data_IF_592522867932
#
_entry.id   IF_592522867932
#
_cell.length_a   1.000
_cell.length_b   1.000
_cell.length_c   1.000
_cell.angle_alpha   90.00
_cell.angle_beta   90.00
_cell.angle_gamma   90.00
#
_symmetry.space_group_name_H-M   'P 1'
#
loop_
_entity.id
_entity.type
_entity.pdbx_description
1 polymer ?
#
# COMPACT_ATOMS: atom_id res chain seq x y z
N UNK A 1 -14.56 32.53 3.09
CA UNK A 1 -14.22 31.82 2.33
C UNK A 1 -13.04 31.24 2.53
N UNK A 2 -12.64 29.82 2.02
CA UNK A 2 -11.76 28.85 2.47
C UNK A 2 -10.32 29.80 2.07
N UNK A 3 -9.17 29.36 3.05
CA UNK A 3 -7.80 29.90 2.96
C UNK A 3 -7.29 28.59 2.25
N UNK A 4 -6.63 29.25 0.42
CA UNK A 4 -5.48 28.14 0.20
C UNK A 4 -4.16 28.28 0.29
N UNK A 5 -3.42 27.09 1.05
CA UNK A 5 -2.37 27.00 1.40
C UNK A 5 -1.65 26.55 0.07
N UNK A 6 -0.45 26.84 -0.42
CA UNK A 6 0.47 26.23 -1.28
C UNK A 6 1.53 25.44 -0.96
N UNK A 7 2.06 24.25 -1.29
CA UNK A 7 3.35 23.55 0.13
C UNK A 7 3.92 23.34 -1.71
N UNK A 8 5.53 23.68 -1.61
CA UNK A 8 6.04 23.31 -2.72
C UNK A 8 6.99 21.73 -2.40
N UNK A 9 6.68 20.78 -2.58
CA UNK A 9 7.55 19.17 -2.47
C UNK A 9 8.71 19.40 -3.09
N UNK A 10 9.59 18.93 -2.45
CA UNK A 10 10.41 17.97 -3.06
C UNK A 10 10.71 16.53 -3.29
N UNK A 11 10.81 15.86 -4.57
CA UNK A 11 10.36 14.54 -4.56
C UNK A 11 11.75 14.35 -5.74
N UNK A 12 11.85 12.64 -5.49
CA UNK A 12 12.46 12.35 -6.43
C UNK A 12 11.59 12.34 -8.01
N UNK A 13 12.60 12.42 -9.28
CA UNK A 13 12.03 12.62 -10.50
C UNK A 13 11.27 11.43 -10.68
N UNK A 14 11.60 9.83 -10.34
CA UNK A 14 11.35 8.49 -10.51
C UNK A 14 9.74 8.72 -10.21
N UNK A 15 9.80 8.94 -8.96
CA UNK A 15 8.36 8.74 -7.69
C UNK A 15 7.92 9.99 -8.26
N UNK A 16 7.88 11.09 -8.45
CA UNK A 16 7.22 11.95 -9.41
C UNK A 16 6.55 11.64 -10.74
N UNK A 17 7.40 10.70 -11.19
CA UNK A 17 6.57 9.99 -12.80
C UNK A 17 5.49 8.87 -12.48
N UNK A 18 5.65 8.32 -11.67
CA UNK A 18 4.69 7.16 -10.99
C UNK A 18 3.58 7.96 -10.18
N UNK A 19 3.89 9.50 -9.38
CA UNK A 19 2.65 9.87 -9.22
C UNK A 19 1.57 10.34 -10.05
N UNK A 20 2.20 11.18 -11.30
CA UNK A 20 1.76 11.30 -12.54
C UNK A 20 0.75 10.23 -13.00
N UNK A 21 1.20 9.28 -13.43
CA UNK A 21 0.65 8.16 -14.08
C UNK A 21 0.08 7.71 -13.40
N UNK A 22 -0.16 7.20 -12.09
CA UNK A 22 -1.30 6.90 -11.24
C UNK A 22 -2.16 7.88 -10.90
N UNK A 23 -2.00 9.38 -11.03
CA UNK A 23 -2.99 10.13 -11.24
C UNK A 23 -3.67 10.37 -12.96
N UNK A 24 -3.15 10.27 -14.04
CA UNK A 24 -3.90 9.95 -14.99
C UNK A 24 -4.80 8.40 -15.19
N UNK A 25 -4.15 7.86 -15.05
CA UNK A 25 -4.97 5.94 -14.56
C UNK A 25 -6.53 6.51 -14.06
N UNK A 26 -6.44 7.27 -13.00
CA UNK A 26 -7.52 7.54 -12.11
C UNK A 26 -8.63 8.58 -12.40
N UNK A 27 -8.08 9.05 -13.80
CA UNK A 27 -8.28 10.25 -14.34
C UNK A 27 -8.66 11.43 -13.15
N UNK A 28 -7.47 11.78 -12.60
CA UNK A 28 -7.28 13.32 -11.80
C UNK A 28 -6.41 13.31 -12.13
N UNK A 29 -6.03 15.18 -12.14
CA UNK A 29 -4.77 15.51 -12.02
C UNK A 29 -3.69 15.43 -10.55
N UNK A 30 -2.46 15.81 -11.00
CA UNK A 30 -1.53 15.24 -10.08
C UNK A 30 -1.69 15.41 -8.21
N UNK A 31 -2.39 17.05 -8.75
CA UNK A 31 -2.59 18.05 -6.95
C UNK A 31 -3.63 17.38 -6.31
N UNK A 32 -4.29 16.92 -7.07
CA UNK A 32 -6.06 16.61 -6.76
C UNK A 32 -5.49 15.38 -6.09
N UNK A 33 -4.74 14.26 -6.66
CA UNK A 33 -4.14 12.36 -6.31
C UNK A 33 -3.47 12.60 -4.95
N UNK A 34 -2.74 13.49 -4.90
CA UNK A 34 -2.15 13.72 -3.42
C UNK A 34 -2.47 14.48 -2.41
N UNK A 35 -3.55 15.23 -2.75
CA UNK A 35 -4.91 15.41 -1.63
C UNK A 35 -5.64 14.47 -1.33
N UNK A 36 -6.12 13.56 -2.11
CA UNK A 36 -6.78 12.60 -2.03
C UNK A 36 -6.31 11.33 -0.91
N UNK A 37 -4.69 11.19 -1.37
CA UNK A 37 -3.85 10.72 -0.13
C UNK A 37 -3.69 10.97 1.00
N UNK A 38 -3.32 12.35 1.07
CA UNK A 38 -3.34 13.27 2.64
C UNK A 38 -4.82 13.09 3.00
N UNK A 39 -5.53 13.18 2.95
CA UNK A 39 -7.31 12.78 3.48
C UNK A 39 -7.35 11.99 3.38
N UNK A 40 -6.35 10.78 2.54
CA UNK A 40 -6.91 8.88 3.22
C UNK A 40 -6.31 8.77 4.00
N UNK A 41 -5.00 9.12 3.90
CA UNK A 41 -4.38 8.74 4.82
C UNK A 41 -4.43 8.94 6.40
N UNK A 42 -4.86 10.11 6.28
CA UNK A 42 -5.26 11.02 8.14
C UNK A 42 -6.87 10.13 8.52
N UNK A 43 -7.78 9.92 7.58
CA UNK A 43 -8.66 8.92 8.04
C UNK A 43 -8.51 7.61 8.20
N UNK A 44 -7.28 7.20 7.45
CA UNK A 44 -7.26 5.34 7.74
C UNK A 44 -5.79 5.73 9.27
N UNK A 45 -4.88 6.80 9.38
CA UNK A 45 -4.38 6.86 10.75
C UNK A 45 -5.62 7.04 12.21
N UNK A 46 -6.59 8.03 11.78
CA UNK A 46 -7.98 8.49 12.51
C UNK A 46 -8.66 6.85 13.20
N UNK A 47 -8.78 6.17 12.09
CA UNK A 47 -9.88 5.00 12.23
C UNK A 47 -9.05 4.17 12.53
N UNK A 48 -8.02 3.66 12.19
CA UNK A 48 -7.07 2.82 12.78
C UNK A 48 -6.19 3.06 13.77
N UNK A 49 -6.53 2.65 15.26
CA UNK A 49 -5.74 2.82 16.28
C UNK A 49 -4.52 1.90 15.68
N UNK A 50 -3.18 2.55 15.65
CA UNK A 50 -2.22 2.49 15.82
C UNK A 50 -1.97 0.48 16.43
N UNK A 51 -2.62 -0.31 16.19
CA UNK A 51 -1.67 -1.41 16.61
C UNK A 51 -0.28 -1.35 16.18
N UNK A 52 0.44 -1.32 17.75
CA UNK A 52 1.43 -1.36 17.85
C UNK A 52 1.68 -2.79 17.28
N UNK A 53 2.10 -3.13 16.18
CA UNK A 53 2.87 -4.45 15.35
C UNK A 53 4.03 -5.00 16.87
N UNK A 54 3.08 -6.06 17.59
CA UNK A 54 4.40 -5.94 18.23
C UNK A 54 5.74 -6.54 17.22
N UNK A 55 7.30 -5.61 17.21
CA UNK A 55 8.23 -5.76 16.43
C UNK A 55 8.91 -7.39 16.57
N UNK A 56 8.38 -8.33 15.69
CA UNK A 56 8.37 -9.76 15.79
C UNK A 56 9.74 -9.42 15.26
N UNK A 57 10.61 -10.22 16.36
CA UNK A 57 12.25 -10.06 16.34
C UNK A 57 12.16 -10.79 14.98
N UNK A 58 13.20 -10.42 13.99
CA UNK A 58 13.23 -11.58 12.60
C UNK A 58 13.73 -12.93 12.73
N UNK A 59 14.18 -13.38 14.21
CA UNK A 59 14.22 -14.24 14.70
C UNK A 59 12.93 -15.21 14.97
N UNK A 60 12.13 -14.86 15.25
CA UNK A 60 10.32 -15.65 15.78
C UNK A 60 9.55 -15.61 14.25
N UNK A 61 10.22 -15.46 13.07
CA UNK A 61 9.68 -15.24 11.54
C UNK A 61 10.20 -16.65 11.38
N UNK A 62 10.78 -17.76 11.54
CA UNK A 62 11.98 -18.11 10.90
C UNK A 62 10.94 -19.65 11.64
N UNK A 63 10.42 -19.45 13.04
CA UNK A 63 9.61 -20.51 13.73
C UNK A 63 8.32 -20.66 13.18
N UNK A 64 7.62 -19.66 12.77
CA UNK A 64 6.59 -19.83 12.15
C UNK A 64 6.14 -20.20 10.98
N UNK A 65 7.13 -20.23 10.00
CA UNK A 65 6.92 -21.19 8.92
C UNK A 65 7.27 -22.11 8.72
N UNK A 66 6.55 -23.37 8.53
CA UNK A 66 6.91 -24.28 8.62
C UNK A 66 7.34 -24.99 6.66
N UNK A 67 8.37 -24.91 6.93
CA UNK A 67 8.88 -25.48 5.38
C UNK A 67 8.00 -26.33 4.39
N UNK A 68 7.01 -25.89 3.67
CA UNK A 68 5.94 -26.47 2.79
C UNK A 68 7.09 -26.94 1.82
N UNK A 69 7.48 -28.34 1.75
CA UNK A 69 8.30 -28.87 0.69
C UNK A 69 7.45 -28.16 -0.94
N UNK A 70 8.68 -27.80 -1.57
CA UNK A 70 8.17 -26.88 -2.74
C UNK A 70 7.59 -27.78 -4.12
N UNK A 71 6.14 -27.82 -4.23
CA UNK A 71 5.31 -28.82 -5.01
C UNK A 71 4.00 -29.31 -4.75
N UNK A 72 3.40 -28.75 -3.60
CA UNK A 72 2.34 -29.17 -3.20
C UNK A 72 1.55 -27.52 -4.25
N UNK A 73 0.46 -27.85 -4.39
CA UNK A 73 -0.09 -27.21 -5.12
C UNK A 73 -0.78 -26.19 -3.79
N UNK A 74 -1.49 -25.54 -3.87
CA UNK A 74 -2.59 -25.05 -3.15
C UNK A 74 -3.80 -25.51 -3.33
N UNK A 75 -4.75 -25.84 -2.37
CA UNK A 75 -6.02 -26.34 -2.39
C UNK A 75 -7.22 -25.69 -3.26
N UNK A 76 -7.00 -24.23 -3.26
CA UNK A 76 -7.48 -23.39 -4.67
C UNK A 76 -6.65 -24.18 -5.84
N UNK A 77 -5.44 -24.20 -6.45
CA UNK A 77 -5.32 -24.58 -6.94
C UNK A 77 -5.30 -25.67 -7.73
N UNK A 78 -5.83 -27.11 -7.23
CA UNK A 78 -6.13 -28.27 -7.47
C UNK A 78 -7.23 -28.00 -8.12
N UNK A 79 -8.35 -27.04 -8.25
CA UNK A 79 -9.84 -27.06 -8.16
C UNK A 79 -10.18 -27.07 -9.82
N UNK A 80 -8.56 -26.18 -10.23
CA UNK A 80 -8.47 -25.78 -11.44
C UNK A 80 -8.09 -26.68 -12.70
N UNK A 81 -7.91 -27.99 -12.40
CA UNK A 81 -7.34 -29.38 -12.81
C UNK A 81 -7.90 -30.19 -12.90
N UNK A 82 -9.24 -30.34 -12.04
CA UNK A 82 -10.25 -30.94 -12.08
C UNK A 82 -11.74 -31.13 -12.82
N UNK A 83 -11.73 -30.07 -13.76
CA UNK A 83 -12.45 -29.84 -14.82
C UNK A 83 -12.64 -30.59 -16.32
#
# INVERSE_FOLDING_TARGET
>A
MAKKIVTNLRIDEIDWLQVKTTAAELGMSANEYINYLIRDLSTKLELTFPEKVPTLKLSEISKKVKPKPMGELSEIDKIIYEE
#
